data_IF_131471870850
#
_entry.id   IF_131471870850
#
_cell.length_a   1.000
_cell.length_b   1.000
_cell.length_c   1.000
_cell.angle_alpha   90.00
_cell.angle_beta   90.00
_cell.angle_gamma   90.00
#
_symmetry.space_group_name_H-M   'P 1'
#
loop_
_entity.id
_entity.type
_entity.pdbx_description
1 polymer ?
#
# COMPACT_ATOMS: atom_id res chain seq x y z
N UNK A 1 -18.92 -27.50 1.89
CA UNK A 1 -18.35 -26.06 1.92
C UNK A 1 -18.61 -25.05 2.79
N UNK A 2 -17.94 -25.00 3.93
CA UNK A 2 -18.10 -24.17 4.69
C UNK A 2 -18.35 -22.43 4.56
N UNK A 3 -18.85 -21.69 4.77
CA UNK A 3 -18.28 -20.56 4.30
C UNK A 3 -17.29 -19.32 4.50
N UNK A 4 -16.84 -20.24 5.83
CA UNK A 4 -14.82 -19.81 6.08
C UNK A 4 -13.98 -20.67 5.12
N UNK A 5 -14.19 -21.52 5.15
CA UNK A 5 -13.44 -22.63 3.62
C UNK A 5 -13.60 -21.52 2.55
N UNK A 6 -14.96 -21.17 2.37
CA UNK A 6 -14.90 -20.09 0.99
C UNK A 6 -14.31 -19.03 0.97
N UNK A 7 -14.51 -18.20 2.04
CA UNK A 7 -13.42 -16.86 2.19
C UNK A 7 -12.20 -17.37 2.22
N UNK A 8 -11.53 -18.09 2.62
CA UNK A 8 -10.80 -18.84 2.92
C UNK A 8 -9.63 -19.13 1.53
N UNK A 9 -10.54 -19.83 0.67
CA UNK A 9 -10.02 -19.94 -0.74
C UNK A 9 -10.21 -18.45 -1.73
N UNK A 10 -10.69 -17.71 -1.57
CA UNK A 10 -10.92 -16.71 -2.35
C UNK A 10 -10.17 -15.85 -1.77
N UNK A 11 -10.06 -15.58 -0.19
CA UNK A 11 -8.36 -14.82 0.05
C UNK A 11 -7.63 -15.60 -0.34
N UNK A 12 -7.06 -16.85 -0.37
CA UNK A 12 -5.76 -17.05 -1.22
C UNK A 12 -6.05 -16.63 -2.61
N UNK A 13 -6.58 -17.09 -3.20
CA UNK A 13 -7.25 -17.06 -4.46
C UNK A 13 -6.85 -14.83 -5.11
N UNK A 14 -7.47 -14.30 -4.33
CA UNK A 14 -6.87 -12.86 -4.10
C UNK A 14 -5.40 -12.76 -3.80
N UNK A 15 -5.15 -13.43 -2.73
CA UNK A 15 -3.72 -13.23 -2.45
C UNK A 15 -2.37 -13.47 -3.41
N UNK A 16 -2.69 -15.03 -4.36
CA UNK A 16 -2.15 -15.55 -5.72
C UNK A 16 -2.19 -14.31 -6.67
N UNK A 17 -3.24 -13.67 -6.66
CA UNK A 17 -3.86 -13.14 -8.07
C UNK A 17 -3.06 -11.69 -7.73
N UNK A 18 -2.85 -10.98 -5.74
CA UNK A 18 -2.31 -9.68 -6.05
C UNK A 18 -0.63 -10.00 -6.02
N UNK A 19 -0.24 -11.26 -5.29
CA UNK A 19 1.23 -11.59 -5.41
C UNK A 19 1.87 -11.51 -7.33
N UNK A 20 0.83 -11.88 -8.46
CA UNK A 20 1.43 -11.97 -9.19
C UNK A 20 1.82 -10.17 -9.88
N UNK A 21 1.00 -9.09 -9.20
CA UNK A 21 1.14 -7.42 -9.51
C UNK A 21 1.21 -7.09 -8.37
N UNK A 22 2.26 -7.73 -7.60
CA UNK A 22 3.05 -7.20 -6.29
C UNK A 22 4.91 -7.35 -6.39
N UNK A 23 5.43 -6.98 -6.18
CA UNK A 23 7.06 -6.73 -5.65
C UNK A 23 6.99 -8.06 -4.76
N UNK A 24 7.27 -9.18 -5.15
CA UNK A 24 7.33 -10.08 -4.34
C UNK A 24 9.09 -10.16 -3.28
N UNK A 25 8.98 -11.07 -2.37
CA UNK A 25 9.74 -10.91 -1.49
C UNK A 25 11.68 -11.52 -1.86
N UNK A 26 11.30 -12.02 -3.00
CA UNK A 26 12.52 -12.14 -3.85
C UNK A 26 12.96 -10.87 -4.56
N UNK A 27 12.36 -10.06 -4.76
CA UNK A 27 12.44 -8.94 -5.32
C UNK A 27 12.23 -8.89 -7.20
N UNK A 28 11.31 -9.88 -7.31
CA UNK A 28 10.80 -10.34 -8.12
C UNK A 28 9.69 -9.16 -9.00
N UNK A 29 10.27 -8.14 -9.51
CA UNK A 29 9.54 -7.31 -9.44
C UNK A 29 8.60 -7.04 -11.19
N UNK A 30 6.82 -6.77 -10.51
CA UNK A 30 6.04 -7.44 -11.56
C UNK A 30 6.51 -6.43 -13.17
N UNK A 31 5.70 -6.97 -14.34
CA UNK A 31 5.90 -5.69 -15.21
C UNK A 31 5.67 -4.70 -15.20
N UNK A 32 4.56 -4.46 -14.22
CA UNK A 32 3.91 -3.12 -13.67
C UNK A 32 3.87 -2.57 -12.51
N UNK A 33 3.99 -1.73 -12.08
CA UNK A 33 3.98 -1.74 -10.31
C UNK A 33 3.00 0.01 -10.99
N UNK A 34 1.64 -0.21 -10.04
CA UNK A 34 0.72 0.71 -9.91
C UNK A 34 0.35 0.95 -8.55
N UNK A 35 -0.06 2.49 -8.60
CA UNK A 35 0.00 3.38 -6.96
C UNK A 35 -1.65 2.62 -6.32
N UNK A 36 -2.41 2.15 -7.46
CA UNK A 36 -3.27 1.48 -7.19
C UNK A 36 -3.82 0.15 -5.97
N UNK A 37 -1.83 -0.17 -6.51
CA UNK A 37 -1.68 -1.64 -5.61
C UNK A 37 -2.04 -1.14 -4.30
N UNK A 38 -0.93 -0.13 -3.78
CA UNK A 38 -0.88 0.00 -2.63
C UNK A 38 -2.84 0.04 -1.50
N UNK A 39 -3.84 0.86 -2.27
CA UNK A 39 -4.69 0.84 -1.99
C UNK A 39 -5.35 -0.67 -2.02
N UNK A 40 -5.78 -0.97 -2.68
CA UNK A 40 -5.67 -2.47 -3.50
C UNK A 40 -5.39 -3.70 -2.41
N UNK A 41 -4.06 -3.75 -2.47
CA UNK A 41 -3.64 -4.92 -1.97
C UNK A 41 -2.77 -4.79 -0.48
N UNK A 42 -2.16 -3.70 -0.35
CA UNK A 42 -1.07 -3.49 0.26
C UNK A 42 -1.74 -3.11 1.75
N UNK A 43 -2.89 -2.42 1.47
CA UNK A 43 -3.26 -1.66 2.67
C UNK A 43 -4.20 -2.80 3.52
N UNK A 44 -4.90 -3.65 2.68
CA UNK A 44 -5.54 -4.74 3.07
C UNK A 44 -4.69 -5.80 3.31
N UNK A 45 -3.82 -6.27 3.33
CA UNK A 45 -2.55 -7.05 3.50
C UNK A 45 -2.05 -6.46 5.44
N UNK A 46 -1.72 -5.15 5.28
CA UNK A 46 -1.42 -4.93 6.49
C UNK A 46 -2.53 -4.92 7.50
N UNK A 47 -3.75 -4.04 7.25
CA UNK A 47 -5.20 -4.81 8.08
C UNK A 47 -5.21 -6.37 8.68
N UNK A 48 -5.15 -6.93 7.37
CA UNK A 48 -5.43 -8.76 7.60
C UNK A 48 -4.31 -8.89 8.67
N UNK A 49 -3.34 -9.07 8.57
CA UNK A 49 -1.53 -8.74 8.97
C UNK A 49 -1.93 -8.57 11.01
N UNK A 50 -2.01 -7.31 10.71
CA UNK A 50 -2.52 -6.67 12.29
C UNK A 50 -3.80 -7.03 12.94
N UNK A 51 -4.18 -7.46 12.13
CA UNK A 51 -5.54 -8.23 13.02
C UNK A 51 -5.67 -9.96 13.51
N UNK A 52 -4.64 -10.54 12.80
CA UNK A 52 -4.22 -11.85 13.17
C UNK A 52 -3.41 -11.60 14.18
N UNK A 53 -2.06 -10.70 14.11
CA UNK A 53 -1.33 -10.67 15.52
C UNK A 53 -1.87 -10.59 16.37
N UNK A 54 -3.23 -9.55 16.68
CA UNK A 54 -3.82 -9.36 17.64
C UNK A 54 -4.41 -10.23 18.16
N UNK A 55 -5.14 -11.64 17.62
CA UNK A 55 -6.00 -12.29 18.05
C UNK A 55 -5.62 -12.74 19.44
N UNK A 56 -6.74 -12.77 19.94
CA UNK A 56 -6.71 -13.43 21.67
C UNK A 56 -7.32 -14.98 21.56
N UNK A 57 -6.57 -16.13 22.19
CA UNK A 57 -6.76 -17.31 22.34
C UNK A 57 -7.97 -17.37 23.21
N UNK A 58 -8.06 -16.69 24.43
CA UNK A 58 -9.39 -16.85 25.12
C UNK A 58 -10.23 -16.10 24.38
N UNK A 59 -10.81 -15.63 23.49
CA UNK A 59 -11.74 -14.99 22.86
C UNK A 59 -12.34 -15.91 22.10
N UNK A 60 -13.89 -16.62 22.31
CA UNK A 60 -14.24 -17.60 21.20
C UNK A 60 -14.67 -17.05 19.51
N UNK A 61 -14.30 -15.38 19.62
CA UNK A 61 -14.87 -14.60 18.05
C UNK A 61 -13.54 -15.17 17.84
N UNK A 62 -12.44 -15.13 18.25
CA UNK A 62 -11.29 -15.00 17.43
C UNK A 62 -10.68 -16.59 17.26
N UNK A 63 -11.11 -17.62 17.83
CA UNK A 63 -10.79 -19.18 17.75
C UNK A 63 -11.02 -20.00 16.45
N UNK A 64 -11.62 -19.34 15.48
CA UNK A 64 -11.83 -19.39 13.73
C UNK A 64 -10.59 -18.99 13.19
N UNK A 65 -9.69 -18.20 13.67
CA UNK A 65 -8.72 -17.09 12.90
C UNK A 65 -7.67 -17.70 13.67
N UNK A 66 -7.17 -18.68 14.93
CA UNK A 66 -5.76 -18.66 15.15
C UNK A 66 -4.86 -19.52 14.91
N UNK A 67 -5.66 -20.42 13.99
CA UNK A 67 -4.91 -21.03 12.94
C UNK A 67 -4.14 -20.15 11.76
N UNK A 68 -4.66 -18.85 11.29
CA UNK A 68 -3.81 -17.98 10.59
C UNK A 68 -2.72 -17.13 11.27
N UNK A 69 -2.86 -16.87 12.66
CA UNK A 69 -1.90 -16.45 13.19
C UNK A 69 -0.61 -16.32 13.33
N UNK A 70 0.42 -17.13 12.82
CA UNK A 70 1.51 -18.22 12.50
C UNK A 70 1.67 -16.68 11.37
N UNK A 71 0.96 -17.00 10.79
CA UNK A 71 1.05 -15.89 8.95
C UNK A 71 1.33 -14.56 9.16
N UNK A 72 0.91 -14.14 10.53
CA UNK A 72 0.44 -12.37 10.58
C UNK A 72 1.98 -11.59 10.26
N UNK A 73 2.97 -11.94 10.76
CA UNK A 73 4.14 -11.13 10.49
C UNK A 73 4.14 -11.58 9.26
N UNK A 74 4.54 -12.60 8.63
CA UNK A 74 4.80 -12.52 7.03
C UNK A 74 4.04 -12.02 6.38
N UNK A 75 2.83 -11.52 6.53
CA UNK A 75 1.49 -10.35 5.80
C UNK A 75 1.86 -9.41 5.62
N UNK A 76 2.35 -8.40 7.20
CA UNK A 76 2.57 -7.63 7.83
C UNK A 76 3.88 -7.13 6.88
N UNK A 77 5.10 -7.60 6.96
CA UNK A 77 6.40 -7.87 6.01
C UNK A 77 5.88 -7.65 4.80
N UNK A 78 4.84 -8.81 4.13
CA UNK A 78 4.76 -8.45 3.16
C UNK A 78 4.24 -7.15 2.57
N UNK A 79 2.97 -6.90 3.42
CA UNK A 79 2.68 -5.50 3.03
C UNK A 79 3.60 -3.97 2.98
N UNK A 80 4.24 -3.71 4.00
CA UNK A 80 5.45 -2.96 4.13
C UNK A 80 6.39 -3.05 2.90
N UNK A 81 7.01 -4.22 2.64
CA UNK A 81 7.78 -4.31 1.64
C UNK A 81 6.82 -3.40 -0.08
N UNK A 82 5.65 -3.91 -0.11
CA UNK A 82 4.97 -3.21 -1.14
C UNK A 82 5.08 -1.85 -1.12
N UNK A 83 4.99 -0.87 0.47
CA UNK A 83 4.78 0.03 0.44
C UNK A 83 6.41 1.10 0.56
N UNK A 84 7.34 0.30 0.69
CA UNK A 84 8.86 0.59 0.52
C UNK A 84 9.01 0.28 -1.35
N UNK A 85 8.76 -0.75 -2.26
CA UNK A 85 8.81 -0.57 -3.21
C UNK A 85 8.56 0.59 -3.91
N UNK A 86 6.66 0.56 -3.75
CA UNK A 86 6.23 1.72 -4.42
C UNK A 86 6.49 3.03 -4.68
N UNK A 87 7.53 3.48 -3.02
CA UNK A 87 7.70 4.49 -3.03
C UNK A 87 9.19 4.94 -3.71
N UNK A 88 9.70 3.53 -4.02
CA UNK A 88 11.08 3.40 -4.47
C UNK A 88 10.67 4.06 -6.04
N UNK A 89 9.44 3.53 -6.26
CA UNK A 89 9.80 3.39 -8.24
C UNK A 89 8.64 4.57 -8.31
N UNK A 90 7.54 4.98 -7.54
CA UNK A 90 6.43 5.78 -8.27
C UNK A 90 6.40 7.01 -7.36
N UNK A 91 7.47 7.40 -6.17
CA UNK A 91 7.68 8.64 -5.65
C UNK A 91 8.89 9.38 -6.42
N UNK A 92 8.55 10.60 -7.33
CA UNK A 92 9.18 11.45 -8.03
C UNK A 92 10.12 12.22 -6.41
N UNK A 93 11.32 12.11 -6.97
CA UNK A 93 12.31 11.92 -5.98
C UNK A 93 12.65 13.61 -5.43
N UNK A 94 12.21 14.66 -6.39
CA UNK A 94 12.11 16.11 -6.68
C UNK A 94 10.85 16.71 -6.01
N UNK A 95 10.08 16.36 -6.56
CA UNK A 95 8.08 16.62 -6.46
C UNK A 95 7.85 16.18 -5.31
N UNK A 96 8.33 15.28 -4.80
CA UNK A 96 7.24 14.04 -3.63
C UNK A 96 5.99 13.38 -4.15
N UNK A 97 5.88 14.35 -5.50
CA UNK A 97 4.31 13.37 -6.47
C UNK A 97 4.38 12.23 -6.35
N UNK A 98 3.31 11.65 -6.48
CA UNK A 98 3.53 10.05 -7.15
C UNK A 98 2.96 9.82 -8.32
N UNK A 99 3.59 9.25 -9.46
CA UNK A 99 2.96 8.55 -10.58
C UNK A 99 2.17 7.57 -10.28
N UNK A 100 1.27 7.46 -11.23
CA UNK A 100 0.48 6.38 -10.93
C UNK A 100 0.88 5.28 -11.58
N UNK A 101 1.92 4.79 -12.23
CA UNK A 101 1.92 3.74 -12.70
C UNK A 101 3.67 3.73 -13.39
N UNK A 102 4.38 2.30 -13.18
CA UNK A 102 6.05 2.13 -13.79
C UNK A 102 5.86 1.11 -14.67
N UNK A 103 6.71 0.93 -15.65
CA UNK A 103 6.88 -0.62 -16.24
C UNK A 103 8.58 -0.55 -15.92
N UNK A 104 8.17 -1.56 -15.80
CA UNK A 104 9.65 -2.65 -15.43
C UNK A 104 10.51 -3.07 -16.56
N UNK A 105 9.52 -3.31 -17.74
CA UNK A 105 10.40 -3.91 -18.61
C UNK A 105 10.91 -2.79 -19.51
N UNK A 106 10.35 -1.33 -19.74
CA UNK A 106 10.44 -0.39 -20.06
C UNK A 106 11.33 0.35 -19.52
N UNK A 107 11.35 0.74 -18.25
CA UNK A 107 12.50 0.96 -17.64
C UNK A 107 11.69 2.73 -17.39
N UNK A 108 10.27 3.02 -17.57
CA UNK A 108 9.66 4.05 -17.37
C UNK A 108 8.54 4.11 -16.80
N UNK A 109 7.69 5.60 -16.44
CA UNK A 109 7.01 5.85 -15.95
C UNK A 109 5.88 6.17 -17.28
N UNK A 110 4.53 5.02 -16.62
CA UNK A 110 3.74 4.62 -18.14
C UNK A 110 2.60 6.23 -18.59
N UNK A 111 3.05 7.11 -17.06
CA UNK A 111 2.62 8.53 -17.62
C UNK A 111 3.78 9.62 -16.73
N UNK A 112 3.73 10.58 -17.63
CA UNK A 112 4.75 11.72 -17.09
C UNK A 112 3.76 12.55 -16.51
N UNK A 113 2.98 12.66 -15.90
CA UNK A 113 1.62 13.40 -15.13
C UNK A 113 1.33 12.96 -13.85
N UNK A 114 1.27 13.66 -12.85
CA UNK A 114 0.68 13.39 -11.49
C UNK A 114 -0.38 13.14 -11.25
N UNK A 115 -1.19 12.12 -11.45
CA UNK A 115 -3.09 11.53 -11.06
C UNK A 115 -2.95 12.07 -10.20
N UNK A 116 -4.16 12.87 -9.58
CA UNK A 116 -4.52 13.74 -8.21
C UNK A 116 -5.12 11.88 -7.62
N UNK A 117 -6.14 11.11 -8.30
CA UNK A 117 -6.48 10.19 -7.52
C UNK A 117 -5.10 9.14 -7.03
N UNK A 118 -4.51 9.04 -7.80
CA UNK A 118 -3.26 7.80 -7.34
C UNK A 118 -2.05 8.42 -6.12
N UNK A 119 -2.45 9.93 -6.29
CA UNK A 119 -1.63 11.27 -5.09
C UNK A 119 -2.41 10.30 -3.75
N UNK A 120 -3.70 10.72 -3.82
CA UNK A 120 -4.87 10.32 -2.71
C UNK A 120 -4.87 9.25 -2.33
N UNK A 121 -4.67 7.71 -2.91
CA UNK A 121 -4.63 6.66 -2.38
C UNK A 121 -2.95 6.25 -1.98
N UNK A 122 -1.87 6.68 -2.45
CA UNK A 122 -0.76 6.53 -2.00
C UNK A 122 -0.83 7.33 -0.25
N UNK A 123 -1.42 8.72 -0.15
CA UNK A 123 -1.14 9.72 1.20
C UNK A 123 -2.24 8.76 2.25
N UNK A 124 -3.40 8.31 1.35
CA UNK A 124 -4.48 7.91 2.61
C UNK A 124 -3.80 6.32 2.97
N UNK A 125 -2.98 5.52 2.16
CA UNK A 125 -3.00 4.25 2.64
C UNK A 125 -1.31 4.38 3.37
N UNK A 126 -0.86 5.09 3.13
CA UNK A 126 0.81 5.61 4.35
C UNK A 126 0.03 6.20 5.20
N UNK A 127 -1.00 7.04 5.49
CA UNK A 127 -1.56 7.55 6.67
C UNK A 127 -2.29 6.75 7.69
N UNK A 128 -2.19 4.89 7.16
CA UNK A 128 -2.97 4.22 7.72
C UNK A 128 -2.18 2.96 8.86
N UNK A 129 -0.35 3.06 8.51
CA UNK A 129 0.23 2.71 9.00
C UNK A 129 0.83 2.43 10.42
N UNK A 130 0.45 3.80 10.64
CA UNK A 130 0.36 3.43 12.28
C UNK A 130 -0.78 3.23 13.18
N UNK A 131 -1.91 3.86 12.42
CA UNK A 131 -3.12 3.99 12.82
C UNK A 131 -3.20 1.80 13.15
N UNK A 132 -2.89 0.94 11.76
CA UNK A 132 -2.87 -0.61 11.99
C UNK A 132 -1.63 -1.09 12.70
N UNK A 133 -0.27 -0.66 12.85
CA UNK A 133 0.68 -0.71 13.46
C UNK A 133 0.72 -0.12 14.83
N UNK A 134 -0.09 -0.42 16.20
CA UNK A 134 0.57 0.25 17.10
C UNK A 134 2.21 0.41 17.92
N UNK A 135 2.93 -0.62 17.34
CA UNK A 135 4.56 -0.95 17.54
C UNK A 135 5.03 -0.82 16.09
N UNK A 136 4.41 0.02 15.18
CA UNK A 136 5.61 0.53 14.46
C UNK A 136 6.80 1.11 14.27
N UNK A 137 7.19 1.56 15.08
CA UNK A 137 8.78 1.76 15.38
C UNK A 137 9.20 0.78 15.16
N UNK A 138 9.17 -0.42 15.44
CA UNK A 138 9.91 -1.75 15.39
C UNK A 138 9.91 -2.31 14.01
N UNK A 139 9.54 -1.76 13.03
CA UNK A 139 9.56 -1.65 11.63
C UNK A 139 10.07 -0.97 10.82
N UNK A 140 11.94 -0.97 10.27
CA UNK A 140 12.25 -0.16 9.73
C UNK A 140 11.58 0.47 8.29
N UNK A 141 10.84 -0.06 7.53
CA UNK A 141 10.09 0.00 6.76
C UNK A 141 9.36 1.34 6.84
N UNK A 142 8.44 1.01 8.11
CA UNK A 142 7.66 2.26 8.64
C UNK A 142 8.31 3.98 8.64
N UNK A 143 9.16 3.94 8.71
CA UNK A 143 9.74 5.50 8.91
C UNK A 143 10.45 6.07 7.76
N UNK A 144 10.52 4.81 6.66
CA UNK A 144 10.49 5.38 4.89
C UNK A 144 8.72 5.74 4.47
N UNK A 145 8.02 4.82 5.25
CA UNK A 145 6.69 5.72 4.69
C UNK A 145 6.24 6.92 5.40
N UNK A 146 6.70 6.96 6.75
CA UNK A 146 6.54 8.19 7.33
C UNK A 146 6.77 9.10 6.26
N UNK A 147 8.27 9.47 6.32
CA UNK A 147 9.34 10.27 5.46
C UNK A 147 8.21 10.59 4.30
N UNK A 148 8.24 9.62 3.60
CA UNK A 148 7.27 9.12 2.01
C UNK A 148 6.32 10.32 1.92
N UNK A 149 5.58 9.90 3.57
CA UNK A 149 3.96 10.70 3.75
C UNK A 149 3.97 12.03 3.64
N UNK A 150 5.16 12.60 4.70
CA UNK A 150 4.88 14.11 5.10
C UNK A 150 5.34 14.76 4.04
N UNK A 151 6.64 14.21 3.02
CA UNK A 151 7.10 14.74 1.72
C UNK A 151 6.18 14.98 1.04
N UNK A 152 5.17 13.84 0.48
CA UNK A 152 4.31 14.16 -0.25
C UNK A 152 2.93 15.18 0.11
N UNK A 153 2.70 14.65 1.47
CA UNK A 153 1.74 15.94 2.04
C UNK A 153 2.11 17.39 2.07
N UNK A 154 3.36 17.81 1.98
CA UNK A 154 4.19 19.04 1.88
C UNK A 154 4.12 19.57 -0.35
N UNK A 155 3.90 18.68 -0.71
CA UNK A 155 4.26 18.93 -2.24
C UNK A 155 2.60 18.84 -2.77
N UNK A 156 1.72 18.34 -1.91
CA UNK A 156 -0.02 18.18 -2.06
C UNK A 156 -0.39 19.74 -2.05
N UNK A 157 0.06 20.05 -0.98
CA UNK A 157 -0.39 21.73 -0.47
C UNK A 157 0.32 22.88 -1.39
N UNK A 158 1.25 22.28 -1.83
CA UNK A 158 1.72 23.28 -2.98
C UNK A 158 1.26 23.27 -4.32
N UNK A 159 0.61 22.61 -4.44
CA UNK A 159 -0.72 22.49 -5.85
C UNK A 159 -1.72 22.22 -5.06
N UNK A 160 -2.16 22.56 -3.87
CA UNK A 160 -3.45 22.82 -3.74
C UNK A 160 -3.98 23.94 -4.77
N UNK A 161 -5.55 23.87 -5.08
CA UNK A 161 -6.35 25.46 -5.68
C UNK A 161 -6.32 26.29 -4.41
N UNK A 162 -6.64 27.39 -4.50
CA UNK A 162 -7.21 28.32 -3.69
C UNK A 162 -8.77 27.77 -2.53
N UNK A 163 -9.25 27.39 -3.76
CA UNK A 163 -10.77 26.53 -2.80
C UNK A 163 -10.44 25.47 -2.09
N UNK A 164 -9.38 24.93 -1.92
CA UNK A 164 -8.83 23.70 -1.44
C UNK A 164 -8.92 22.55 -1.99
N UNK A 165 -9.11 22.18 -3.17
CA UNK A 165 -9.25 21.23 -4.32
C UNK A 165 -8.26 20.89 -4.81
N UNK A 166 -7.72 19.79 -5.32
CA UNK A 166 -6.69 19.49 -6.43
C UNK A 166 -7.55 18.93 -7.44
N UNK A 167 -6.19 18.93 -8.38
CA UNK A 167 -6.82 18.89 -9.95
C UNK A 167 -6.76 17.47 -10.16
N UNK A 168 -6.95 16.87 -11.38
CA UNK A 168 -7.36 15.71 -11.74
C UNK A 168 -5.76 15.56 -12.03
N UNK A 169 -5.16 16.31 -12.92
CA UNK A 169 -3.74 15.84 -13.11
C UNK A 169 -3.16 17.35 -12.17
N UNK A 170 -2.31 16.79 -11.60
CA UNK A 170 -1.83 17.95 -9.90
C UNK A 170 -0.97 19.03 -10.96
N UNK A 171 -0.07 18.75 -11.93
CA UNK A 171 1.02 19.50 -12.33
C UNK A 171 0.12 20.26 -13.40
N UNK A 172 -1.06 20.08 -14.06
CA UNK A 172 -1.48 20.77 -15.20
C UNK A 172 -2.60 21.79 -14.17
N UNK A 173 -2.42 23.04 -15.03
CA UNK A 173 -3.49 24.30 -14.17
C UNK A 173 -4.65 24.35 -15.35
N UNK A 174 -5.20 23.28 -16.18
CA UNK A 174 -6.02 23.49 -16.81
C UNK A 174 -6.99 22.52 -16.93
N UNK A 175 -6.31 21.17 -15.87
CA UNK A 175 -7.24 20.18 -15.41
C UNK A 175 -8.40 20.35 -14.66
#
# INVERSE_FOLDING_TARGET
>A
MSKIEYLRNDALRFRDHVLQHTVSSNNDFPEQCWADTLFMAAFLMLRVGSKLRMLNPDDPKDAALMEYQPQAMDIINDSLNQYYWHIQYLQNKETSLWYHGYNNVHKDHMSGFYWGRANAWAAYTMSQVKKNLYDWYLFPPCMDVECSLRDQLAALKLVQTENGLWRTILDDEES
#
